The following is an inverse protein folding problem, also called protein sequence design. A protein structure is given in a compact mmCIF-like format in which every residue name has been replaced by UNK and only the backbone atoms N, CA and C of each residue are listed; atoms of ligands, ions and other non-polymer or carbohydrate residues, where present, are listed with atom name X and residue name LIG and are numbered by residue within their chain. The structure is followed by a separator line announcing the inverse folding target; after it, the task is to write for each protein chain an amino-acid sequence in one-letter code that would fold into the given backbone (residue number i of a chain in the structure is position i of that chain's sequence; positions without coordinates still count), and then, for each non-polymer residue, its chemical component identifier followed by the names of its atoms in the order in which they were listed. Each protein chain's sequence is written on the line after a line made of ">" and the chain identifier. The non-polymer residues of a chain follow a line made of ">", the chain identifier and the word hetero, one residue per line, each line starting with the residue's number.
data_IF_983905148258
#
_entry.id   IF_983905148258
#
_cell.length_a   1.000
_cell.length_b   1.000
_cell.length_c   1.000
_cell.angle_alpha   90.00
_cell.angle_beta   90.00
_cell.angle_gamma   90.00
#
_symmetry.space_group_name_H-M   'P 1'
#
loop_
_entity.id
_entity.type
_entity.pdbx_description
1 polymer ?
#
# COMPACT_ATOMS: atom_id res chain seq x y z
N UNK A 1 8.65 -6.79 14.62
CA UNK A 1 7.69 -7.59 13.49
C UNK A 1 7.98 -6.63 12.35
N UNK A 2 8.54 -7.37 11.21
CA UNK A 2 8.31 -7.11 10.14
C UNK A 2 7.21 -7.19 9.14
N UNK A 3 6.56 -6.76 8.65
CA UNK A 3 5.77 -7.18 7.39
C UNK A 3 5.72 -6.75 6.26
N UNK A 4 5.90 -8.03 5.36
CA UNK A 4 6.29 -8.54 4.24
C UNK A 4 5.21 -8.20 3.25
N UNK A 5 5.12 -6.83 2.44
CA UNK A 5 3.97 -6.47 1.05
C UNK A 5 4.59 -7.35 0.35
N UNK A 6 3.21 -7.33 -0.54
CA UNK A 6 3.48 -8.16 -1.76
C UNK A 6 2.51 -7.27 -2.66
N UNK A 7 3.22 -6.18 -4.08
CA UNK A 7 2.34 -5.71 -4.30
C UNK A 7 1.67 -6.22 -5.81
N UNK A 8 1.01 -6.10 -6.01
CA UNK A 8 0.43 -5.79 -7.88
C UNK A 8 -0.87 -4.96 -8.34
N UNK A 9 -0.14 -4.58 -9.33
CA UNK A 9 -0.71 -3.37 -10.00
C UNK A 9 -1.74 -3.89 -10.95
N UNK A 10 -3.22 -4.16 -11.29
CA UNK A 10 -3.91 -4.21 -12.03
C UNK A 10 -4.47 -3.26 -12.76
N UNK A 11 -5.25 -3.17 -14.00
CA UNK A 11 -5.80 -2.16 -14.78
C UNK A 11 -6.62 -1.22 -14.10
N UNK A 12 -7.14 -1.50 -12.61
CA UNK A 12 -7.79 -0.09 -12.01
C UNK A 12 -7.42 -0.48 -11.04
N UNK A 13 -6.79 -0.90 -9.75
CA UNK A 13 -6.06 -1.02 -8.53
C UNK A 13 -4.98 -1.31 -8.31
N UNK A 14 -4.35 -1.17 -6.91
CA UNK A 14 -3.02 -1.88 -6.82
C UNK A 14 -3.55 -2.39 -5.24
N UNK A 15 -3.10 -3.85 -5.77
CA UNK A 15 -3.79 -4.78 -4.40
C UNK A 15 -1.97 -4.94 -3.46
N UNK A 16 -2.29 -5.07 -1.87
CA UNK A 16 -1.21 -5.07 -0.76
C UNK A 16 -1.28 -5.71 -0.69
N UNK A 17 -0.83 -7.25 -0.42
CA UNK A 17 -1.43 -8.13 0.78
C UNK A 17 0.25 -8.17 1.73
N UNK A 18 -0.13 -7.94 2.93
CA UNK A 18 1.16 -8.19 3.98
C UNK A 18 0.91 -9.20 5.10
N UNK A 19 1.77 -9.93 5.34
CA UNK A 19 1.85 -10.99 6.06
C UNK A 19 2.88 -10.76 7.56
N UNK A 20 2.31 -11.48 8.69
CA UNK A 20 2.74 -11.36 10.24
C UNK A 20 4.14 -11.47 9.96
N UNK A 21 4.56 -12.72 9.40
CA UNK A 21 6.46 -13.32 9.22
C UNK A 21 7.31 -12.91 7.53
N UNK A 22 8.24 -12.90 7.73
CA UNK A 22 9.01 -12.44 6.82
C UNK A 22 8.74 -13.91 6.15
N UNK A 23 8.67 -15.16 6.30
CA UNK A 23 8.66 -16.79 5.88
C UNK A 23 6.88 -16.56 5.80
N UNK A 24 6.88 -16.46 3.84
CA UNK A 24 5.74 -17.15 4.01
C UNK A 24 4.84 -18.24 3.87
N UNK A 25 5.77 -19.46 4.71
CA UNK A 25 5.19 -20.62 4.41
C UNK A 25 5.30 -21.05 6.44
N UNK A 26 5.31 -19.52 6.83
CA UNK A 26 5.21 -19.52 8.56
C UNK A 26 4.15 -18.87 8.82
N UNK A 27 3.71 -17.78 8.08
CA UNK A 27 3.17 -16.88 7.87
C UNK A 27 1.74 -17.05 8.81
N UNK A 28 0.80 -16.35 9.69
CA UNK A 28 0.02 -16.68 10.39
C UNK A 28 -1.55 -15.73 10.01
N UNK A 29 -1.02 -14.87 10.23
CA UNK A 29 -2.26 -14.02 9.69
C UNK A 29 -1.91 -13.19 8.13
N UNK A 30 -2.57 -13.23 7.59
CA UNK A 30 -2.69 -12.06 6.07
C UNK A 30 -3.60 -10.64 6.27
N UNK A 31 -3.27 -9.72 6.10
CA UNK A 31 -3.84 -8.40 5.71
C UNK A 31 -3.93 -8.05 4.11
N UNK A 32 -4.82 -7.94 3.34
CA UNK A 32 -5.27 -7.42 2.18
C UNK A 32 -5.43 -6.13 2.08
N UNK A 33 -5.35 -5.14 1.06
CA UNK A 33 -5.79 -3.82 0.59
C UNK A 33 -5.60 -3.52 -0.81
N UNK A 34 -6.77 -3.15 -1.40
CA UNK A 34 -7.07 -2.76 -2.17
C UNK A 34 -7.00 -1.23 -2.50
N UNK A 35 -6.39 -0.68 -3.46
CA UNK A 35 -6.64 0.84 -3.48
C UNK A 35 -6.77 1.27 -4.57
N UNK A 36 -7.74 1.72 -4.97
CA UNK A 36 -8.32 2.46 -6.41
C UNK A 36 -6.84 2.87 -6.99
N UNK A 37 -6.65 3.29 -8.39
CA UNK A 37 -5.75 4.06 -9.27
C UNK A 37 -6.25 5.14 -9.52
N UNK A 38 -7.48 5.66 -8.83
CA UNK A 38 -8.39 7.22 -8.73
C UNK A 38 -7.91 7.59 -8.06
N UNK A 39 -7.39 6.64 -6.92
CA UNK A 39 -7.32 7.67 -5.17
C UNK A 39 -6.03 8.30 -5.16
N UNK A 40 -5.31 7.50 -5.84
CA UNK A 40 -3.73 7.75 -6.12
C UNK A 40 -3.28 8.68 -6.75
N UNK A 41 -2.49 9.88 -6.60
CA UNK A 41 -1.45 10.85 -6.89
C UNK A 41 -0.44 10.44 -7.41
N UNK A 42 -0.27 9.70 -8.17
CA UNK A 42 0.32 9.39 -9.54
C UNK A 42 1.05 10.22 -9.97
N UNK A 43 2.38 10.42 -9.70
CA UNK A 43 3.38 11.47 -10.82
C UNK A 43 3.27 10.90 -12.30
N UNK A 44 3.18 11.30 -13.08
CA UNK A 44 3.04 10.77 -14.37
C UNK A 44 4.57 11.14 -15.25
N UNK A 45 5.19 10.72 -15.02
CA UNK A 45 6.45 11.45 -15.55
C UNK A 45 6.49 11.66 -16.99
N UNK A 46 6.67 13.16 -17.29
CA UNK A 46 6.44 13.52 -18.46
C UNK A 46 7.35 13.41 -19.98
N UNK A 47 8.71 12.50 -19.46
CA UNK A 47 9.89 12.34 -20.38
C UNK A 47 10.44 10.64 -20.73
N UNK A 48 9.46 9.63 -20.08
CA UNK A 48 10.04 8.24 -20.14
C UNK A 48 10.07 7.74 -21.60
N UNK A 49 11.02 7.17 -22.48
CA UNK A 49 10.92 6.07 -23.64
C UNK A 49 9.46 5.45 -23.35
N UNK A 50 9.28 4.98 -24.38
CA UNK A 50 7.72 3.73 -24.28
C UNK A 50 7.59 2.47 -24.02
N UNK A 51 8.70 2.59 -23.96
CA UNK A 51 8.97 0.88 -23.36
C UNK A 51 9.55 0.97 -21.65
N UNK A 52 9.73 2.11 -21.22
CA UNK A 52 9.99 2.19 -19.64
C UNK A 52 9.33 3.21 -19.27
N UNK A 53 7.64 3.49 -19.53
CA UNK A 53 6.22 4.07 -19.13
C UNK A 53 5.98 2.87 -18.31
N UNK A 54 5.62 1.94 -18.95
CA UNK A 54 4.61 0.95 -17.95
C UNK A 54 5.39 0.24 -16.25
N UNK A 55 6.81 0.30 -16.86
CA UNK A 55 7.37 -0.33 -15.43
C UNK A 55 7.82 1.03 -14.46
N UNK A 56 8.10 1.89 -15.14
CA UNK A 56 7.95 3.36 -14.14
C UNK A 56 6.64 3.21 -13.93
N UNK A 57 5.67 3.31 -14.33
CA UNK A 57 4.18 3.74 -14.09
C UNK A 57 4.06 2.39 -12.96
N UNK A 58 4.12 1.54 -12.97
CA UNK A 58 4.10 0.56 -11.99
C UNK A 58 4.68 0.87 -10.50
N UNK A 59 6.07 1.26 -10.89
CA UNK A 59 6.67 1.55 -9.71
C UNK A 59 5.97 2.82 -8.50
N UNK A 60 5.83 3.76 -9.53
CA UNK A 60 5.23 5.18 -8.98
C UNK A 60 3.67 4.46 -8.11
N UNK A 61 2.86 3.97 -8.98
CA UNK A 61 1.52 3.65 -8.74
C UNK A 61 1.67 2.48 -6.96
N UNK A 62 3.12 1.54 -7.48
CA UNK A 62 3.06 1.05 -5.82
C UNK A 62 2.99 1.95 -4.44
N UNK A 63 4.28 2.72 -5.31
CA UNK A 63 4.81 3.91 -3.99
C UNK A 63 3.84 5.11 -3.98
N UNK A 64 2.52 5.30 -4.11
CA UNK A 64 1.59 5.81 -4.16
C UNK A 64 0.20 5.29 -3.05
N UNK A 65 0.44 3.81 -3.70
CA UNK A 65 -0.39 3.00 -3.04
C UNK A 65 0.25 3.01 -1.30
N UNK A 66 1.12 2.54 -1.27
CA UNK A 66 2.09 2.66 -0.32
C UNK A 66 1.97 3.54 1.06
N UNK A 67 1.92 4.69 0.27
CA UNK A 67 1.71 5.82 1.06
C UNK A 67 0.50 6.06 1.27
N UNK A 68 -0.48 5.89 0.58
CA UNK A 68 -1.99 5.41 1.03
C UNK A 68 -1.91 5.02 1.72
N UNK A 69 -1.83 4.11 1.87
CA UNK A 69 -2.06 3.11 2.86
C UNK A 69 -1.44 3.58 4.30
N UNK A 70 -0.02 4.21 4.16
CA UNK A 70 0.45 4.45 5.37
C UNK A 70 -0.06 5.63 6.10
N UNK A 71 -0.60 6.36 5.41
CA UNK A 71 -1.90 7.68 5.88
C UNK A 71 -2.59 7.24 6.20
N UNK A 72 -3.89 6.01 5.55
CA UNK A 72 -4.66 6.02 6.46
C UNK A 72 -4.25 5.02 7.73
N UNK A 73 -3.97 3.88 7.78
CA UNK A 73 -3.14 3.06 8.89
C UNK A 73 -2.88 4.30 10.15
N UNK A 74 -2.19 5.06 9.14
CA UNK A 74 -1.73 6.29 10.66
C UNK A 74 -2.78 6.79 11.30
N UNK A 75 -3.60 7.25 10.65
CA UNK A 75 -4.71 8.08 10.86
C UNK A 75 -5.55 7.24 12.21
N UNK A 76 -6.14 5.92 11.54
CA UNK A 76 -6.51 4.87 12.05
C UNK A 76 -6.15 5.05 13.59
N UNK A 77 -4.97 4.41 13.62
CA UNK A 77 -3.92 4.29 15.13
C UNK A 77 -3.85 5.08 16.22
N UNK A 78 -4.22 6.76 14.93
CA UNK A 78 -4.01 7.97 16.23
C UNK A 78 -5.75 7.64 17.08
N UNK A 79 -6.34 7.23 16.06
CA UNK A 79 -7.73 7.71 16.32
C UNK A 79 -8.39 6.67 17.10
N UNK A 80 -7.92 5.79 17.33
CA UNK A 80 -7.73 4.15 18.11
C UNK A 80 -7.12 4.85 19.75
N UNK A 81 -6.07 4.96 19.14
CA UNK A 81 -5.13 5.64 20.36
C UNK A 81 -6.10 6.63 21.70
N UNK A 82 -6.71 7.90 20.51
CA UNK A 82 -7.35 8.68 21.43
C UNK A 82 -8.69 8.50 22.23
N UNK A 83 -9.32 7.19 21.41
CA UNK A 83 -10.74 6.27 22.05
C UNK A 83 -10.39 5.62 23.04
N UNK A 84 -9.31 4.68 23.06
CA UNK A 84 -8.73 4.05 24.55
C UNK A 84 -8.12 5.35 25.60
N UNK A 85 -7.73 6.20 25.19
CA UNK A 85 -7.29 7.63 26.22
C UNK A 85 -8.66 7.69 26.72
N UNK A 86 -9.83 8.00 26.51
CA UNK A 86 -10.93 8.17 26.64
C UNK A 86 -12.02 7.56 27.03
N UNK A 87 -11.37 5.99 27.61
CA UNK A 87 -12.07 4.76 27.89
C UNK A 87 -11.73 4.79 29.53
N UNK A 88 -10.81 5.16 29.44
CA UNK A 88 -9.37 5.29 30.84
C UNK A 88 -9.73 6.46 31.48
#
# INVERSE_FOLDING_TARGET
>A
MGLIATTLVSETSVHARFSDRADLTAATQWFEFEVPLSDLDIPVPRSVHPRNSDAGFISAARLAALRRLYKIVGAEIVRLQDELRQAD
#
